data_IF_837511405340
#
_entry.id   IF_837511405340
#
_cell.length_a   1.000
_cell.length_b   1.000
_cell.length_c   1.000
_cell.angle_alpha   90.00
_cell.angle_beta   90.00
_cell.angle_gamma   90.00
#
_symmetry.space_group_name_H-M   'P 1'
#
loop_
_entity.id
_entity.type
_entity.pdbx_description
1 polymer ?
#
# COMPACT_ATOMS: atom_id res chain seq x y z
N UNK A 1 17.75 26.34 -17.38
CA UNK A 1 16.64 27.27 -16.69
C UNK A 1 16.38 26.06 -15.85
N UNK A 2 16.46 25.72 -14.30
CA UNK A 2 16.09 24.60 -13.49
C UNK A 2 14.96 25.50 -13.32
N UNK A 3 13.64 24.62 -13.87
CA UNK A 3 12.54 24.58 -13.36
C UNK A 3 12.15 24.33 -11.79
N UNK A 4 11.99 25.75 -10.73
CA UNK A 4 11.76 24.83 -9.75
C UNK A 4 10.54 24.33 -9.41
N UNK A 5 10.32 23.15 -9.37
CA UNK A 5 8.83 22.74 -8.55
C UNK A 5 8.34 23.58 -7.56
N UNK A 6 7.79 24.53 -7.82
CA UNK A 6 7.22 24.94 -6.78
C UNK A 6 6.11 23.82 -5.87
N UNK A 7 6.75 23.32 -4.49
CA UNK A 7 5.64 23.09 -3.79
C UNK A 7 4.37 23.42 -3.74
N UNK A 8 3.33 23.37 -4.90
CA UNK A 8 1.85 23.67 -4.61
C UNK A 8 0.98 22.81 -3.50
N UNK A 9 1.00 23.32 -2.85
CA UNK A 9 -0.40 23.24 -1.49
C UNK A 9 -1.25 22.76 -2.51
N UNK A 10 -1.85 21.73 -3.58
CA UNK A 10 -3.02 21.58 -4.24
C UNK A 10 -3.83 20.81 -3.24
N UNK A 11 -5.11 20.77 -3.49
CA UNK A 11 -6.39 20.11 -3.29
C UNK A 11 -6.84 18.66 -3.64
N UNK A 12 -6.30 18.40 -2.46
CA UNK A 12 -6.14 16.20 -3.13
C UNK A 12 -7.30 16.05 -2.83
N UNK A 13 -8.52 15.19 -3.95
CA UNK A 13 -9.36 14.27 -3.91
C UNK A 13 -9.11 13.42 -4.17
N UNK A 14 -9.69 12.14 -3.27
CA UNK A 14 -10.01 10.79 -3.75
C UNK A 14 -10.85 10.41 -4.37
N UNK A 15 -10.50 9.61 -5.68
CA UNK A 15 -11.25 9.40 -6.86
C UNK A 15 -11.10 7.49 -6.42
N UNK A 16 -12.31 6.75 -7.04
CA UNK A 16 -12.50 5.84 -7.01
C UNK A 16 -11.34 4.89 -8.10
N UNK A 17 -10.82 3.71 -7.98
CA UNK A 17 -9.85 3.30 -9.10
C UNK A 17 -10.95 2.67 -9.37
N UNK A 18 -11.46 2.34 -10.47
CA UNK A 18 -12.02 1.28 -11.15
C UNK A 18 -11.64 -0.39 -11.32
N UNK A 19 -10.43 0.07 -11.44
CA UNK A 19 -9.39 -0.95 -12.11
C UNK A 19 -8.69 -1.57 -10.70
N UNK A 20 -9.69 -1.69 -9.59
CA UNK A 20 -9.38 -2.27 -8.32
C UNK A 20 -9.23 -3.60 -8.37
N UNK A 21 -7.91 -4.53 -7.85
CA UNK A 21 -8.65 -5.97 -7.54
C UNK A 21 -8.67 -6.68 -6.25
N UNK A 22 -9.32 -7.61 -6.04
CA UNK A 22 -9.59 -7.87 -5.01
C UNK A 22 -7.79 -8.14 -3.90
N UNK A 23 -7.50 -7.61 -2.94
CA UNK A 23 -6.76 -8.37 -1.69
C UNK A 23 -7.05 -9.21 -1.47
N UNK A 24 -5.86 -10.27 -1.74
CA UNK A 24 -5.85 -11.68 -1.62
C UNK A 24 -4.61 -12.01 -0.73
N UNK A 25 -4.40 -13.18 0.25
CA UNK A 25 -3.09 -13.65 0.54
C UNK A 25 -2.88 -14.95 0.25
N UNK A 26 -2.07 -16.01 0.12
CA UNK A 26 -1.58 -17.22 0.82
C UNK A 26 -1.37 -17.46 1.75
N UNK A 27 -1.82 -18.27 3.03
CA UNK A 27 -1.23 -18.21 4.42
C UNK A 27 -0.68 -19.53 4.24
N UNK A 28 0.78 -19.36 4.80
CA UNK A 28 1.38 -21.27 4.94
C UNK A 28 1.70 -20.77 6.60
N UNK A 29 0.71 -22.32 7.30
CA UNK A 29 0.94 -22.60 8.73
C UNK A 29 1.68 -23.66 8.69
N UNK A 30 2.64 -24.01 9.48
CA UNK A 30 3.59 -25.32 10.01
C UNK A 30 3.44 -25.41 11.33
N UNK A 31 2.88 -25.73 12.69
CA UNK A 31 3.04 -26.23 13.79
C UNK A 31 3.59 -27.30 14.04
N UNK A 32 4.46 -27.03 15.37
CA UNK A 32 4.82 -28.42 16.30
C UNK A 32 4.44 -28.15 17.79
N UNK A 33 4.01 -28.97 18.26
CA UNK A 33 3.85 -29.27 19.62
C UNK A 33 4.03 -30.50 19.91
N UNK A 34 4.60 -30.57 21.08
CA UNK A 34 5.17 -31.98 22.51
C UNK A 34 4.89 -31.47 23.73
N UNK A 35 3.79 -32.58 24.46
CA UNK A 35 4.08 -32.60 25.93
C UNK A 35 5.57 -33.24 26.98
N UNK A 36 5.62 -32.70 26.96
CA UNK A 36 7.40 -32.85 28.12
C UNK A 36 7.02 -33.68 29.12
N UNK A 37 6.17 -33.29 29.87
CA UNK A 37 5.41 -34.10 31.23
C UNK A 37 3.92 -33.34 31.25
N UNK A 38 3.25 -34.52 32.05
CA UNK A 38 1.77 -34.21 32.82
C UNK A 38 1.66 -32.49 32.74
N UNK A 39 2.62 -31.68 33.02
CA UNK A 39 2.37 -30.54 33.43
C UNK A 39 3.35 -30.03 32.61
N UNK A 40 3.91 -29.68 31.43
CA UNK A 40 4.33 -28.96 30.93
C UNK A 40 4.36 -29.15 29.08
N UNK A 41 4.05 -28.33 28.19
CA UNK A 41 4.29 -28.76 26.63
C UNK A 41 4.75 -27.39 26.07
N UNK A 42 5.15 -27.52 24.78
CA UNK A 42 6.06 -26.48 24.07
C UNK A 42 5.50 -26.77 22.80
N UNK A 43 5.09 -25.81 22.23
CA UNK A 43 4.93 -25.61 20.85
C UNK A 43 5.37 -24.90 19.88
N UNK A 44 5.85 -25.06 18.59
CA UNK A 44 6.38 -23.95 17.76
C UNK A 44 5.27 -24.16 16.73
N UNK A 45 5.58 -22.53 16.02
CA UNK A 45 4.65 -22.11 14.79
C UNK A 45 5.84 -21.65 13.96
N UNK A 46 5.84 -22.00 12.78
CA UNK A 46 6.16 -21.58 11.69
C UNK A 46 5.52 -20.65 10.64
N UNK A 47 4.97 -19.82 10.41
CA UNK A 47 4.01 -18.54 9.58
C UNK A 47 4.61 -18.35 8.11
N UNK A 48 4.23 -17.82 7.49
CA UNK A 48 4.25 -17.38 5.97
C UNK A 48 2.80 -16.65 5.33
N UNK A 49 2.81 -15.55 5.46
CA UNK A 49 1.99 -15.05 4.52
C UNK A 49 2.08 -14.01 3.21
N UNK A 50 1.80 -14.42 1.71
CA UNK A 50 2.63 -13.99 0.77
C UNK A 50 1.08 -13.20 0.51
N UNK A 51 1.00 -11.78 0.68
CA UNK A 51 0.14 -10.76 0.23
C UNK A 51 0.26 -10.76 -1.32
N UNK A 52 -1.21 -10.58 -2.05
CA UNK A 52 -1.18 -9.81 -3.65
C UNK A 52 -2.29 -8.79 -3.76
N UNK A 53 -2.07 -7.99 -4.57
CA UNK A 53 -2.79 -6.41 -4.73
C UNK A 53 -3.48 -5.78 -3.38
N UNK A 54 -2.10 -5.37 -2.20
CA UNK A 54 -2.59 -5.13 -1.48
C UNK A 54 -2.91 -3.40 -1.58
N UNK A 55 -4.21 -3.21 -1.44
CA UNK A 55 -4.83 -1.78 -1.19
C UNK A 55 -3.31 -0.66 -0.13
N UNK A 56 -3.37 -0.02 -1.12
CA UNK A 56 -1.94 0.93 -0.52
C UNK A 56 -3.13 2.50 -1.08
N UNK A 57 -2.36 3.29 -0.09
CA UNK A 57 -3.35 4.69 -0.51
C UNK A 57 -1.66 5.69 -1.07
N UNK A 58 -1.96 6.04 -2.62
CA UNK A 58 -1.41 6.54 -3.58
C UNK A 58 -0.71 7.65 -2.65
N UNK A 59 0.54 8.27 -2.63
CA UNK A 59 0.53 9.48 -1.81
C UNK A 59 0.76 10.46 -2.98
N UNK A 60 -0.50 11.42 -3.19
CA UNK A 60 -0.96 12.69 -3.86
C UNK A 60 0.76 13.65 -4.02
N UNK A 61 1.66 13.85 -3.36
CA UNK A 61 2.49 14.37 -3.94
C UNK A 61 3.40 13.78 -4.19
N UNK A 62 3.96 12.68 -3.97
CA UNK A 62 4.81 11.82 -5.00
C UNK A 62 4.10 11.64 -6.20
N UNK A 63 2.74 11.24 -6.49
CA UNK A 63 2.02 11.64 -7.87
C UNK A 63 2.36 12.42 -8.72
N UNK A 64 2.18 13.97 -7.75
CA UNK A 64 2.40 15.46 -8.64
C UNK A 64 4.08 15.24 -9.02
N UNK A 65 4.94 15.23 -8.37
CA UNK A 65 6.39 15.14 -8.32
C UNK A 65 6.97 14.40 -9.58
N UNK A 66 6.37 12.94 -9.64
CA UNK A 66 6.74 11.90 -10.86
C UNK A 66 6.29 12.72 -11.98
N UNK A 67 4.88 12.93 -12.16
CA UNK A 67 4.34 13.28 -13.09
C UNK A 67 3.32 14.23 -13.28
N UNK A 68 3.64 15.31 -13.49
CA UNK A 68 3.02 16.81 -13.22
C UNK A 68 1.76 16.82 -14.24
N UNK A 69 1.80 17.10 -14.96
CA UNK A 69 0.91 16.22 -16.19
C UNK A 69 -0.30 15.21 -15.96
N UNK A 70 0.35 14.15 -14.99
CA UNK A 70 -0.74 13.28 -15.39
C UNK A 70 -2.27 13.34 -15.03
N UNK A 71 -3.33 12.86 -15.66
CA UNK A 71 -4.44 12.75 -16.42
C UNK A 71 -5.20 13.20 -15.06
N UNK A 72 -5.13 12.50 -13.68
CA UNK A 72 -5.95 12.36 -12.80
C UNK A 72 -5.38 13.70 -11.44
N UNK A 73 -4.35 14.90 -12.10
CA UNK A 73 -4.16 15.97 -11.57
C UNK A 73 -5.39 17.29 -12.15
N UNK A 74 -6.68 17.26 -11.38
CA UNK A 74 -7.53 18.14 -11.85
C UNK A 74 -6.48 20.23 -11.31
N UNK A 75 -6.67 20.92 -12.60
CA UNK A 75 -6.22 21.89 -12.34
C UNK A 75 -6.89 23.00 -12.69
N UNK A 76 -7.12 24.27 -11.94
CA UNK A 76 -8.07 25.36 -12.28
C UNK A 76 -7.42 25.91 -13.38
N UNK A 77 -8.00 26.95 -13.81
CA UNK A 77 -7.75 27.71 -15.01
C UNK A 77 -6.31 29.16 -15.05
N UNK A 78 -5.97 28.79 -13.85
CA UNK A 78 -4.63 29.03 -13.49
C UNK A 78 -3.24 28.59 -13.45
N UNK A 79 -3.73 27.40 -13.96
CA UNK A 79 -2.97 25.96 -13.45
C UNK A 79 -2.57 25.83 -12.42
N UNK A 80 -3.60 26.12 -11.32
CA UNK A 80 -2.92 25.26 -9.88
C UNK A 80 -3.67 24.37 -9.70
#
# INVERSE_FOLDING_TARGET
>A
MVSKVKFAFVRIIQVGNPNLKPATSTNTNLGMSWDINDNSSLSVDFWKIDYKDRLELEDPQTKISENPDNPDIQRNEYGE
#
